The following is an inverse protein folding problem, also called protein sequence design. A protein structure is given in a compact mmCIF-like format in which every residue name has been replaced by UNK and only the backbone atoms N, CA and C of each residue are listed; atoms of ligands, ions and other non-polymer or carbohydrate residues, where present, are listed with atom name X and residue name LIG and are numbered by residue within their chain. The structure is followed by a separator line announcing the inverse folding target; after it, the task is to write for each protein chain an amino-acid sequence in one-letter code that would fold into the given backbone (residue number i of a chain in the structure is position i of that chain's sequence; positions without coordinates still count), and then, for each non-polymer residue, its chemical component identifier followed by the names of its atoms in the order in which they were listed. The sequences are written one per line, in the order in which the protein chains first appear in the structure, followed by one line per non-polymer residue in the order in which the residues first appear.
data_IF_616399089117
#
_entry.id   IF_616399089117
#
_cell.length_a   1.000
_cell.length_b   1.000
_cell.length_c   1.000
_cell.angle_alpha   90.00
_cell.angle_beta   90.00
_cell.angle_gamma   90.00
#
_symmetry.space_group_name_H-M   'P 1'
#
loop_
_entity.id
_entity.type
_entity.pdbx_description
1 polymer ?
#
# COMPACT_ATOMS: atom_id res chain seq x y z
N UNK A 1 -23.19 -4.17 -56.69
CA UNK A 1 -23.33 -4.45 -55.27
C UNK A 1 -22.11 -4.44 -54.63
N UNK A 2 -21.73 -3.22 -53.92
CA UNK A 2 -21.31 -3.56 -52.43
C UNK A 2 -21.38 -2.15 -51.68
N UNK A 3 -21.77 -2.45 -50.58
CA UNK A 3 -22.41 -1.67 -49.50
C UNK A 3 -21.57 -1.19 -48.85
N UNK A 4 -21.72 0.04 -48.64
CA UNK A 4 -20.67 0.84 -47.29
C UNK A 4 -21.49 0.28 -45.74
N UNK A 5 -20.94 -0.24 -45.30
CA UNK A 5 -21.59 -0.24 -43.68
C UNK A 5 -20.94 0.76 -43.48
N UNK A 6 -22.46 1.25 -42.88
CA UNK A 6 -22.38 2.26 -41.73
C UNK A 6 -21.59 2.08 -40.51
N UNK A 7 -20.26 2.25 -40.23
CA UNK A 7 -19.90 1.98 -39.36
C UNK A 7 -20.77 3.24 -38.11
N UNK A 8 -21.85 2.15 -37.47
CA UNK A 8 -22.43 2.92 -36.37
C UNK A 8 -21.29 3.40 -34.93
N UNK A 9 -20.50 4.56 -35.04
CA UNK A 9 -19.80 5.23 -33.80
C UNK A 9 -20.87 4.70 -32.67
N UNK A 10 -20.80 3.88 -32.31
CA UNK A 10 -21.22 3.98 -30.76
C UNK A 10 -20.06 4.82 -30.01
N UNK A 11 -20.84 5.88 -29.48
CA UNK A 11 -20.08 7.10 -28.59
C UNK A 11 -19.35 6.25 -27.21
N UNK A 12 -18.14 6.27 -27.84
CA UNK A 12 -17.06 5.74 -26.53
C UNK A 12 -16.66 7.14 -25.69
N UNK A 13 -17.69 6.98 -24.74
CA UNK A 13 -17.10 7.73 -23.57
C UNK A 13 -16.36 7.25 -22.89
N UNK A 14 -15.37 7.85 -22.34
CA UNK A 14 -14.09 7.65 -21.38
C UNK A 14 -14.95 6.79 -20.17
N UNK A 15 -14.19 5.93 -19.48
CA UNK A 15 -15.16 5.27 -18.23
C UNK A 15 -14.10 6.26 -17.09
N UNK A 16 -14.88 6.64 -16.17
CA UNK A 16 -14.23 7.72 -15.25
C UNK A 16 -14.43 6.70 -13.95
N UNK A 17 -13.56 6.54 -13.47
CA UNK A 17 -13.39 5.58 -12.00
C UNK A 17 -14.15 6.28 -10.56
N UNK A 18 -14.87 5.62 -10.07
CA UNK A 18 -16.51 5.70 -9.27
C UNK A 18 -15.53 5.40 -7.96
N UNK A 19 -14.33 4.83 -7.87
CA UNK A 19 -14.18 4.27 -6.12
C UNK A 19 -14.28 2.99 -6.80
N UNK A 20 -13.40 2.77 -5.67
CA UNK A 20 -13.18 0.61 -5.82
C UNK A 20 -14.40 -0.22 -5.39
N UNK A 21 -15.71 0.45 -4.44
CA UNK A 21 -16.84 -0.36 -3.81
C UNK A 21 -17.52 -0.83 -5.64
N UNK A 22 -17.69 0.82 -6.12
CA UNK A 22 -18.46 0.77 -7.26
C UNK A 22 -18.41 0.06 -8.04
N UNK A 23 -16.76 -0.35 -8.50
CA UNK A 23 -15.89 -0.92 -9.60
C UNK A 23 -16.00 -2.13 -9.38
N UNK A 24 -15.96 -2.71 -8.02
CA UNK A 24 -15.88 -4.12 -7.74
C UNK A 24 -16.67 -4.76 -6.58
N UNK A 25 -18.40 -4.04 -6.90
CA UNK A 25 -19.21 -4.11 -6.29
C UNK A 25 -19.68 -5.76 -5.80
N UNK A 26 -19.69 -6.60 -7.05
CA UNK A 26 -20.28 -7.91 -7.16
C UNK A 26 -18.96 -8.98 -6.10
N UNK A 27 -17.88 -8.48 -5.96
CA UNK A 27 -17.31 -9.02 -5.63
C UNK A 27 -16.85 -8.70 -4.08
N UNK A 28 -17.56 -7.87 -3.55
CA UNK A 28 -17.37 -6.99 -2.43
C UNK A 28 -18.35 -7.30 -0.96
N UNK A 29 -18.27 -7.32 0.34
CA UNK A 29 -19.59 -8.18 1.07
C UNK A 29 -20.02 -6.15 1.33
N UNK A 30 -20.83 -6.13 -0.04
CA UNK A 30 -21.68 -4.77 -0.02
C UNK A 30 -22.99 -5.75 -0.36
N UNK A 31 -24.19 -4.86 0.36
CA UNK A 31 -25.38 -4.86 -0.62
C UNK A 31 -25.64 -3.60 -1.17
N UNK A 32 -26.73 -3.75 -1.79
CA UNK A 32 -27.56 -1.75 -2.66
C UNK A 32 -28.04 -1.30 -1.09
N UNK A 33 -28.03 -1.41 -0.24
CA UNK A 33 -28.34 -0.79 0.98
C UNK A 33 -26.86 -0.16 1.43
N UNK A 34 -26.28 -1.17 1.16
CA UNK A 34 -24.85 -0.11 1.78
C UNK A 34 -24.28 1.26 1.43
N UNK A 35 -23.67 2.47 2.36
CA UNK A 35 -23.88 3.68 2.10
C UNK A 35 -22.24 3.37 1.71
N UNK A 36 -22.14 3.69 0.56
CA UNK A 36 -20.65 3.94 -0.10
C UNK A 36 -19.82 4.74 0.52
N UNK A 37 -18.72 5.19 0.93
CA UNK A 37 -17.96 5.96 1.43
C UNK A 37 -17.02 5.92 0.88
N UNK A 38 -16.87 6.91 -0.29
CA UNK A 38 -15.61 6.88 -1.37
C UNK A 38 -14.87 7.70 -1.36
N UNK A 39 -13.33 8.25 -1.37
CA UNK A 39 -12.56 9.06 -1.89
C UNK A 39 -12.35 9.15 -3.51
N UNK A 40 -12.85 8.34 -4.34
CA UNK A 40 -12.46 7.54 -5.42
C UNK A 40 -11.11 7.23 -5.50
N UNK A 41 -10.93 6.52 -4.17
CA UNK A 41 -10.04 5.61 -4.14
C UNK A 41 -9.75 4.11 -5.01
N UNK A 42 -8.52 3.14 -5.36
CA UNK A 42 -8.38 2.31 -6.06
C UNK A 42 -8.07 3.02 -8.05
N UNK A 43 -7.83 2.10 -8.41
CA UNK A 43 -7.57 2.59 -9.92
C UNK A 43 -6.37 3.39 -10.27
N UNK A 44 -5.84 2.79 -9.39
CA UNK A 44 -3.63 3.37 -8.99
C UNK A 44 -2.70 3.34 -10.47
N UNK A 45 -2.05 3.91 -10.95
CA UNK A 45 -1.28 3.36 -11.75
C UNK A 45 -0.99 2.22 -11.43
N UNK A 46 -0.62 1.32 -12.54
CA UNK A 46 0.74 0.17 -13.11
C UNK A 46 1.82 0.79 -14.05
N UNK A 47 2.80 0.58 -13.49
CA UNK A 47 3.33 1.95 -14.37
C UNK A 47 5.02 0.84 -14.73
N UNK A 48 5.00 0.66 -15.67
CA UNK A 48 5.92 0.01 -16.39
C UNK A 48 7.17 0.57 -15.92
N UNK A 49 8.32 -0.49 -15.29
CA UNK A 49 9.35 0.12 -14.14
C UNK A 49 10.97 -0.37 -15.45
N UNK A 50 10.90 0.13 -16.47
CA UNK A 50 12.22 0.31 -17.30
C UNK A 50 13.24 -0.12 -16.75
N UNK A 51 13.95 0.32 -15.80
CA UNK A 51 15.70 0.27 -15.19
C UNK A 51 15.19 -1.30 -14.41
N UNK A 52 14.02 -1.38 -13.46
CA UNK A 52 14.57 -2.80 -13.12
C UNK A 52 13.95 -4.14 -14.22
N UNK A 53 13.18 -3.57 -15.25
CA UNK A 53 13.54 -4.82 -15.83
C UNK A 53 14.38 -5.15 -16.84
N UNK A 54 15.54 -3.53 -17.58
CA UNK A 54 16.51 -4.43 -17.80
C UNK A 54 17.49 -4.87 -16.89
N UNK A 55 17.36 -4.20 -15.64
CA UNK A 55 18.22 -5.48 -14.29
C UNK A 55 17.96 -6.40 -14.36
N UNK A 56 16.60 -7.23 -14.29
CA UNK A 56 16.02 -8.30 -14.31
C UNK A 56 16.39 -9.17 -15.33
N UNK A 57 16.26 -8.81 -16.94
CA UNK A 57 15.70 -9.30 -18.19
C UNK A 57 13.62 -9.60 -17.91
N UNK A 58 13.51 -8.82 -17.19
CA UNK A 58 11.77 -9.23 -16.53
C UNK A 58 11.19 -8.34 -17.48
N UNK A 59 9.74 -8.59 -17.46
CA UNK A 59 8.71 -7.56 -17.77
C UNK A 59 8.02 -6.82 -16.26
N UNK A 60 9.10 -5.68 -15.62
CA UNK A 60 8.91 -5.52 -14.61
C UNK A 60 7.08 -3.79 -14.36
N UNK A 61 6.58 -4.19 -13.32
CA UNK A 61 5.74 -3.16 -12.76
C UNK A 61 5.47 -2.57 -11.87
N UNK A 62 4.84 -1.33 -11.62
CA UNK A 62 4.72 -1.07 -9.90
C UNK A 62 3.77 -0.52 -9.92
N UNK A 63 3.18 -1.32 -9.34
CA UNK A 63 1.54 -0.72 -8.56
C UNK A 63 1.82 0.50 -7.69
N UNK A 64 1.29 1.35 -8.07
CA UNK A 64 1.92 2.73 -7.15
C UNK A 64 0.49 3.47 -6.26
N UNK A 65 0.49 2.57 -5.27
CA UNK A 65 -0.35 3.14 -3.88
C UNK A 65 -0.69 4.32 -3.50
N UNK A 66 0.50 4.66 -3.85
CA UNK A 66 0.76 5.72 -3.18
C UNK A 66 -0.07 7.36 -3.84
N UNK A 67 -0.59 6.86 -5.08
CA UNK A 67 -1.41 7.97 -5.62
C UNK A 67 -3.12 7.69 -5.21
N UNK A 68 -3.31 6.83 -3.82
CA UNK A 68 -4.32 6.74 -3.29
C UNK A 68 -4.80 8.18 -2.57
N UNK A 69 -5.89 8.09 -2.15
CA UNK A 69 -6.09 9.75 -2.31
C UNK A 69 -5.59 10.18 -0.16
N UNK A 70 -5.36 9.33 0.48
CA UNK A 70 -4.06 9.74 1.53
C UNK A 70 -3.39 9.49 1.41
N UNK A 71 -2.65 9.06 0.25
CA UNK A 71 -1.32 8.38 -0.28
C UNK A 71 -0.56 7.26 0.26
N UNK A 72 -1.54 6.32 0.09
CA UNK A 72 -1.49 4.91 0.53
C UNK A 72 -2.43 3.82 0.36
N UNK A 73 -1.95 2.24 0.02
CA UNK A 73 -3.01 1.47 -0.47
C UNK A 73 -3.86 1.30 1.38
N UNK A 74 -3.97 2.04 2.40
CA UNK A 74 -4.67 1.82 3.33
C UNK A 74 -6.21 2.24 2.71
N UNK A 75 -6.30 3.43 1.93
CA UNK A 75 -6.92 3.59 1.57
C UNK A 75 -8.46 2.31 1.16
N UNK A 76 -7.44 1.62 0.35
CA UNK A 76 -8.47 0.73 -0.06
C UNK A 76 -9.30 -0.33 0.64
N UNK A 77 -8.76 -0.40 1.78
CA UNK A 77 -9.68 -0.94 3.18
C UNK A 77 -10.51 -0.74 3.65
N UNK A 78 -9.95 0.97 3.62
CA UNK A 78 -10.47 1.90 4.48
C UNK A 78 -11.97 2.61 4.05
N UNK A 79 -12.18 2.75 3.04
CA UNK A 79 -13.56 2.80 2.15
C UNK A 79 -14.64 1.77 2.65
N UNK A 80 -13.79 0.50 2.33
CA UNK A 80 -14.86 -1.07 2.83
C UNK A 80 -15.15 -0.82 4.54
N UNK A 81 -13.89 -0.44 5.12
CA UNK A 81 -14.41 -0.34 6.88
C UNK A 81 -15.25 0.35 6.91
N UNK A 82 -15.28 1.76 6.63
CA UNK A 82 -15.78 3.13 6.95
C UNK A 82 -17.52 2.79 6.27
N UNK A 83 -17.93 2.37 5.05
CA UNK A 83 -19.16 2.28 4.66
C UNK A 83 -19.97 1.30 5.52
N UNK A 84 -19.28 0.15 6.11
CA UNK A 84 -19.25 -1.07 6.92
C UNK A 84 -19.76 -0.27 8.38
N UNK A 85 -19.12 0.75 8.79
CA UNK A 85 -19.25 1.00 10.09
C UNK A 85 -20.27 1.58 9.91
N UNK A 86 -20.82 2.66 8.42
CA UNK A 86 -21.96 3.37 8.53
C UNK A 86 -23.09 2.52 8.20
N UNK A 87 -23.25 1.42 7.99
CA UNK A 87 -24.05 0.47 7.37
C UNK A 87 -24.72 0.59 8.94
N UNK A 88 -23.97 0.14 9.15
CA UNK A 88 -23.62 -0.62 11.32
C UNK A 88 -23.78 0.09 12.01
N UNK A 89 -24.34 1.71 11.72
CA UNK A 89 -24.55 2.82 12.62
C UNK A 89 -23.22 3.53 13.81
N UNK A 90 -22.57 3.19 13.06
CA UNK A 90 -21.23 3.43 13.85
C UNK A 90 -20.93 5.51 13.62
N UNK A 91 -21.03 5.82 14.59
CA UNK A 91 -20.77 7.55 14.93
C UNK A 91 -19.39 7.48 15.48
N UNK A 92 -18.60 6.90 15.54
CA UNK A 92 -17.29 7.11 15.74
C UNK A 92 -16.17 5.73 15.30
N UNK A 93 -15.02 6.22 14.74
CA UNK A 93 -14.31 5.18 14.34
C UNK A 93 -12.84 5.64 15.11
N UNK A 94 -12.32 4.05 15.44
CA UNK A 94 -10.71 3.88 16.51
C UNK A 94 -9.97 2.89 15.82
N UNK A 95 -8.78 3.91 15.74
CA UNK A 95 -7.22 3.10 15.57
C UNK A 95 -6.49 3.17 16.61
N UNK A 96 -5.45 2.15 16.83
CA UNK A 96 -4.37 1.85 17.52
C UNK A 96 -3.21 2.73 16.46
N UNK A 97 -2.99 2.94 15.88
CA UNK A 97 -1.93 3.56 14.91
C UNK A 97 -1.51 4.72 14.48
N UNK A 98 -0.26 4.92 14.54
CA UNK A 98 -0.07 6.81 14.31
C UNK A 98 0.59 6.56 13.17
N UNK A 99 0.19 6.11 12.08
CA UNK A 99 0.97 6.53 10.70
C UNK A 99 -0.07 6.08 9.35
N UNK A 100 0.25 5.86 8.07
CA UNK A 100 -0.81 5.48 7.09
C UNK A 100 -2.19 4.99 7.75
N UNK A 101 -2.37 4.11 8.38
CA UNK A 101 -3.73 3.72 9.01
C UNK A 101 -4.42 4.54 9.59
N UNK A 102 -3.97 5.34 10.63
CA UNK A 102 -5.08 6.72 11.64
C UNK A 102 -5.16 7.76 9.82
N UNK A 103 -4.06 8.32 9.30
CA UNK A 103 -4.57 8.95 8.34
C UNK A 103 -5.65 8.85 7.49
N UNK A 104 -5.84 7.10 6.74
CA UNK A 104 -6.80 6.76 5.77
C UNK A 104 -8.02 7.28 6.64
N UNK A 105 -8.43 6.65 8.01
CA UNK A 105 -9.35 6.63 8.55
C UNK A 105 -9.65 7.51 9.11
N UNK A 106 -8.91 8.59 9.55
CA UNK A 106 -9.11 10.22 9.85
C UNK A 106 -10.00 10.76 8.43
N UNK A 107 -9.34 10.52 6.79
CA UNK A 107 -9.98 11.33 5.83
C UNK A 107 -11.44 10.80 5.62
N UNK A 108 -11.36 9.22 5.72
CA UNK A 108 -13.00 8.53 5.60
C UNK A 108 -13.81 8.77 6.35
N UNK A 109 -13.58 8.92 7.36
CA UNK A 109 -14.73 9.21 8.73
C UNK A 109 -15.22 10.70 8.46
N UNK A 110 -14.10 11.66 8.31
CA UNK A 110 -14.58 12.85 7.58
C UNK A 110 -15.58 12.80 7.31
N UNK A 111 -15.17 12.25 5.63
CA UNK A 111 -15.85 12.04 4.54
C UNK A 111 -17.41 11.47 4.84
N UNK A 112 -17.44 10.27 5.86
CA UNK A 112 -18.62 9.68 6.34
C UNK A 112 -19.51 10.58 7.39
N UNK A 113 -19.03 11.63 7.96
CA UNK A 113 -19.50 12.77 8.95
C UNK A 113 -19.71 11.58 10.48
N UNK A 114 -18.31 11.08 10.63
CA UNK A 114 -18.27 10.37 11.73
C UNK A 114 -16.84 10.36 12.56
N UNK A 115 -16.78 10.90 14.18
CA UNK A 115 -15.80 10.89 14.45
C UNK A 115 -14.56 10.12 13.94
N UNK A 116 -13.36 10.55 14.02
CA UNK A 116 -11.68 9.45 13.94
C UNK A 116 -11.53 9.48 15.59
N UNK A 117 -10.71 8.54 16.24
CA UNK A 117 -10.18 8.89 17.24
C UNK A 117 -9.05 8.06 16.91
N UNK A 118 -7.59 8.02 17.43
CA UNK A 118 -6.47 7.28 17.47
C UNK A 118 -6.16 7.12 19.03
N UNK A 119 -5.80 6.00 19.20
CA UNK A 119 -5.15 5.34 20.99
C UNK A 119 -3.76 5.46 20.68
N UNK A 120 -3.12 6.65 21.83
CA UNK A 120 -1.70 6.24 21.48
C UNK A 120 -1.23 6.44 23.28
N UNK A 121 -0.07 5.23 23.32
CA UNK A 121 0.08 5.24 24.73
C UNK A 121 0.68 7.00 25.39
N UNK A 122 0.66 7.07 26.27
CA UNK A 122 0.91 8.48 26.66
C UNK A 122 2.73 8.32 26.54
N UNK A 123 3.01 9.44 26.48
CA UNK A 123 4.65 10.00 26.29
C UNK A 123 5.30 9.17 24.88
N UNK A 124 4.44 8.19 23.54
CA UNK A 124 4.89 7.86 22.73
C UNK A 124 4.24 8.52 21.51
N UNK A 125 4.42 9.92 21.64
CA UNK A 125 3.68 10.41 20.46
C UNK A 125 4.98 11.23 19.45
N UNK A 126 4.56 10.88 18.00
CA UNK A 126 5.37 10.96 16.89
C UNK A 126 4.29 12.03 16.10
N UNK A 127 4.17 13.39 16.39
CA UNK A 127 3.43 14.06 16.08
C UNK A 127 3.61 14.32 14.14
N UNK A 128 4.43 14.27 13.71
CA UNK A 128 5.01 14.25 12.27
C UNK A 128 4.81 13.77 11.65
N UNK A 129 4.34 12.15 12.08
CA UNK A 129 3.59 11.12 11.69
C UNK A 129 2.22 11.22 11.48
N UNK A 130 1.72 11.69 12.30
CA UNK A 130 -0.01 12.42 12.50
C UNK A 130 -0.47 13.86 11.49
N UNK A 131 0.64 14.04 11.32
CA UNK A 131 0.24 15.91 10.76
C UNK A 131 -1.15 15.46 9.75
N UNK A 132 -1.06 14.58 9.15
CA UNK A 132 -2.04 14.28 8.05
C UNK A 132 -3.77 14.16 8.61
N UNK A 133 -3.38 12.81 9.90
CA UNK A 133 -4.90 12.64 10.74
C UNK A 133 -5.20 13.60 11.20
N UNK A 134 -4.45 14.57 12.17
CA UNK A 134 -4.89 15.74 13.10
C UNK A 134 -5.09 17.48 12.24
N UNK A 135 -4.95 16.94 10.72
CA UNK A 135 -5.59 17.84 9.71
C UNK A 135 -6.94 17.25 9.09
N UNK A 136 -7.04 16.49 9.48
CA UNK A 136 -8.32 15.60 8.95
C UNK A 136 -9.22 15.68 10.01
N UNK A 137 -8.77 16.35 11.76
CA UNK A 137 -9.35 17.13 12.92
C UNK A 137 -9.22 15.07 13.51
N UNK A 138 -8.53 14.19 13.73
CA UNK A 138 -8.81 12.97 14.46
C UNK A 138 -8.24 13.51 15.87
N UNK A 139 -8.90 12.83 17.04
CA UNK A 139 -9.04 13.12 18.31
C UNK A 139 -8.11 12.56 18.21
N UNK A 140 -6.70 12.74 18.77
CA UNK A 140 -5.86 11.97 19.81
C UNK A 140 -5.99 11.77 21.04
N UNK A 141 -5.94 10.41 21.63
CA UNK A 141 -6.46 10.18 22.84
C UNK A 141 -5.09 9.43 23.53
N UNK A 142 -4.40 10.18 24.34
CA UNK A 142 -3.16 9.07 25.56
C UNK A 142 -3.74 8.77 26.46
N UNK A 143 -3.51 7.54 25.67
CA UNK A 143 -4.03 6.33 27.22
C UNK A 143 -2.79 6.14 28.33
N UNK A 144 -3.34 6.31 29.12
CA UNK A 144 -2.24 6.08 30.80
C UNK A 144 -2.20 4.46 30.66
N UNK A 145 -1.17 4.10 30.10
CA UNK A 145 -0.99 2.56 29.87
C UNK A 145 0.22 2.37 28.69
N UNK A 146 0.69 1.24 28.24
CA UNK A 146 1.23 0.32 26.90
C UNK A 146 -0.06 0.85 25.58
N UNK A 147 0.43 -0.25 24.52
CA UNK A 147 0.18 -0.59 23.57
C UNK A 147 -0.93 -1.60 24.02
N UNK A 148 -0.99 -2.72 24.44
CA UNK A 148 -1.79 -3.52 24.62
C UNK A 148 -2.54 -3.16 25.16
N UNK A 149 -2.75 -2.30 26.07
CA UNK A 149 -3.78 -1.35 26.78
C UNK A 149 -4.68 -0.69 26.09
N UNK A 150 -3.89 0.11 25.00
CA UNK A 150 -4.45 0.96 23.98
C UNK A 150 -5.32 -0.23 22.95
N UNK A 151 -5.36 -1.26 22.72
CA UNK A 151 -5.99 -2.02 21.62
C UNK A 151 -6.77 -2.82 22.76
N UNK A 152 -6.47 -2.94 24.22
CA UNK A 152 -7.83 -3.31 24.78
C UNK A 152 -9.16 -2.38 24.90
N UNK A 153 -8.37 -1.35 25.27
CA UNK A 153 -9.34 -0.16 25.63
C UNK A 153 -10.00 0.49 23.99
N UNK A 154 -9.43 -0.18 22.82
CA UNK A 154 -10.00 0.16 21.49
C UNK A 154 -11.22 -0.84 21.30
N UNK A 155 -10.85 -1.59 21.35
CA UNK A 155 -12.07 -3.16 21.51
C UNK A 155 -12.95 -3.33 22.07
N UNK A 156 -13.01 -3.01 23.49
CA UNK A 156 -13.92 -2.63 24.75
C UNK A 156 -14.79 -1.46 24.47
N UNK A 157 -14.35 -0.31 23.50
CA UNK A 157 -15.31 0.86 23.55
C UNK A 157 -15.47 0.47 21.94
N UNK A 158 -15.37 -0.28 20.96
CA UNK A 158 -16.15 -1.02 19.74
C UNK A 158 -17.62 -1.80 20.42
N UNK A 159 -17.33 -2.68 21.79
CA UNK A 159 -18.27 -3.49 22.49
C UNK A 159 -18.96 -3.34 22.87
N UNK A 160 -19.11 -1.79 23.58
CA UNK A 160 -19.89 -1.31 24.52
C UNK A 160 -20.58 -0.11 23.79
N UNK A 161 -20.02 0.22 22.82
CA UNK A 161 -20.71 2.19 22.22
C UNK A 161 -20.40 1.94 20.40
N UNK A 162 -21.35 2.68 20.01
CA UNK A 162 -21.11 2.72 18.94
C UNK A 162 -20.10 3.33 17.93
N UNK A 163 -18.99 2.65 18.34
CA UNK A 163 -17.71 2.64 17.90
C UNK A 163 -16.88 1.83 17.00
N UNK A 164 -17.00 1.64 15.79
CA UNK A 164 -16.18 0.91 14.72
C UNK A 164 -14.32 0.93 14.88
N UNK A 165 -14.17 -0.65 15.25
CA UNK A 165 -12.43 -0.97 15.43
C UNK A 165 -12.09 -1.20 13.88
N UNK A 166 -11.35 -0.33 13.23
CA UNK A 166 -10.42 -0.06 11.68
C UNK A 166 -9.12 -0.41 11.86
N UNK A 167 -8.49 -1.17 12.94
CA UNK A 167 -7.03 -1.85 12.86
C UNK A 167 -7.13 -2.91 11.46
N UNK A 168 -5.90 -3.56 11.77
CA UNK A 168 -5.50 -4.51 10.47
C UNK A 168 -6.06 -5.53 10.45
N UNK A 169 -6.27 -6.41 11.71
CA UNK A 169 -7.32 -7.18 12.14
C UNK A 169 -8.96 -7.18 11.19
N UNK A 170 -9.19 -5.72 11.15
CA UNK A 170 -10.71 -5.84 10.49
C UNK A 170 -10.99 -6.88 9.38
N UNK A 171 -11.69 -7.77 9.15
CA UNK A 171 -11.84 -8.62 7.62
C UNK A 171 -12.07 -7.66 6.62
N UNK A 172 -13.08 -6.42 6.86
CA UNK A 172 -13.81 -5.86 5.55
C UNK A 172 -12.56 -4.88 5.05
N UNK A 173 -11.93 -4.71 6.03
CA UNK A 173 -10.10 -4.13 5.08
C UNK A 173 -9.40 -5.17 3.77
N UNK A 174 -9.33 -6.05 4.81
CA UNK A 174 -9.01 -7.29 3.28
C UNK A 174 -9.50 -7.45 2.28
N UNK A 175 -10.46 -7.23 2.57
CA UNK A 175 -12.01 -7.64 0.94
C UNK A 175 -11.33 -6.19 0.56
N UNK A 176 -11.66 -5.03 0.82
CA UNK A 176 -11.22 -3.62 0.04
C UNK A 176 -10.16 -4.15 -0.77
N UNK A 177 -9.10 -4.18 0.26
CA UNK A 177 -7.47 -4.48 -0.33
C UNK A 177 -6.95 -5.46 -1.66
N UNK A 178 -8.00 -6.51 -1.42
CA UNK A 178 -7.46 -7.34 -2.68
C UNK A 178 -8.06 -7.24 -3.94
N UNK A 179 -8.69 -5.94 -3.95
CA UNK A 179 -9.51 -5.06 -5.25
C UNK A 179 -7.96 -5.03 -6.48
N UNK A 180 -7.01 -4.26 -5.38
CA UNK A 180 -5.59 -4.23 -6.21
C UNK A 180 -5.22 -5.18 -6.58
N UNK A 181 -5.27 -6.15 -6.73
CA UNK A 181 -5.06 -7.67 -7.28
C UNK A 181 -5.94 -7.59 -8.75
N UNK A 182 -7.12 -7.65 -8.79
CA UNK A 182 -8.08 -7.74 -9.21
C UNK A 182 -7.57 -6.44 -10.55
N UNK A 183 -7.41 -5.15 -10.09
CA UNK A 183 -6.86 -4.06 -11.07
C UNK A 183 -5.31 -4.50 -11.78
N UNK A 184 -4.61 -5.32 -11.26
CA UNK A 184 -3.40 -6.08 -11.68
C UNK A 184 -3.98 -6.99 -13.51
N UNK A 185 -4.85 -7.39 -12.29
CA UNK A 185 -5.21 -8.54 -13.53
C UNK A 185 -5.89 -7.83 -14.66
N UNK A 186 -6.83 -7.05 -14.10
CA UNK A 186 -7.41 -6.01 -15.49
C UNK A 186 -6.74 -5.69 -16.45
N UNK A 187 -6.00 -4.69 -15.66
CA UNK A 187 -4.75 -4.21 -16.78
C UNK A 187 -3.80 -4.94 -17.60
N UNK A 188 -3.57 -6.29 -16.90
CA UNK A 188 -2.40 -7.01 -17.45
C UNK A 188 -3.05 -8.19 -18.52
N UNK A 189 -4.34 -8.37 -18.55
CA UNK A 189 -4.89 -9.06 -19.11
C UNK A 189 -5.19 -10.93 -18.31
N UNK A 190 -3.86 -10.77 -17.32
CA UNK A 190 -3.98 -12.11 -16.30
C UNK A 190 -3.23 -11.57 -15.28
N UNK A 191 -3.04 -12.74 -14.02
CA UNK A 191 -1.93 -12.37 -13.16
C UNK A 191 -0.23 -12.34 -13.76
N UNK A 192 0.55 -11.50 -12.86
CA UNK A 192 1.63 -11.57 -12.74
C UNK A 192 2.45 -13.19 -12.91
N UNK A 193 3.97 -13.31 -13.44
CA UNK A 193 4.54 -14.61 -12.67
C UNK A 193 4.63 -14.28 -11.22
N UNK A 194 5.01 -13.49 -10.84
CA UNK A 194 5.45 -13.37 -9.47
C UNK A 194 5.05 -11.45 -9.17
N UNK A 195 4.29 -11.50 -7.66
CA UNK A 195 3.80 -10.36 -7.00
C UNK A 195 4.60 -10.10 -6.14
N UNK A 196 5.32 -9.09 -5.68
CA UNK A 196 6.73 -8.69 -4.97
C UNK A 196 5.81 -7.50 -4.04
N UNK A 197 5.73 -7.65 -3.17
CA UNK A 197 5.64 -6.78 -2.15
C UNK A 197 5.92 -6.77 -0.40
N UNK A 198 5.85 -5.53 0.25
CA UNK A 198 6.32 -5.37 1.34
C UNK A 198 5.94 -5.90 2.73
N UNK A 199 5.77 -6.81 3.74
CA UNK A 199 5.62 -7.16 4.80
C UNK A 199 5.53 -6.48 6.08
N UNK A 200 4.67 -6.12 6.68
CA UNK A 200 4.60 -5.86 7.70
C UNK A 200 3.61 -6.11 8.80
N UNK A 201 2.01 -5.61 9.13
CA UNK A 201 1.23 -6.79 9.99
C UNK A 201 0.79 -7.81 8.87
N UNK A 202 1.06 -7.78 7.49
CA UNK A 202 1.23 -8.75 6.51
C UNK A 202 -0.53 -9.17 6.66
N UNK A 203 -2.01 -8.06 6.40
CA UNK A 203 -2.76 -8.13 5.54
C UNK A 203 -2.66 -7.78 4.17
N UNK A 204 -1.94 -7.18 3.80
CA UNK A 204 -1.64 -6.63 2.50
C UNK A 204 -1.34 -8.24 1.75
N UNK A 205 -0.26 -8.82 2.02
CA UNK A 205 -0.11 -10.38 1.32
C UNK A 205 -1.31 -10.97 1.44
N UNK A 206 -1.82 -11.26 2.56
CA UNK A 206 -3.12 -11.64 2.78
C UNK A 206 -4.24 -11.71 1.30
N UNK A 207 -4.60 -10.11 1.48
CA UNK A 207 -5.59 -9.35 0.32
C UNK A 207 -5.00 -9.50 -1.09
N UNK A 208 -3.69 -9.56 -1.48
CA UNK A 208 -3.69 -9.57 -2.79
C UNK A 208 -3.66 -10.80 -3.13
N UNK A 209 -3.18 -12.27 -2.26
CA UNK A 209 -3.42 -13.47 -2.52
C UNK A 209 -4.74 -13.51 -2.55
N UNK A 210 -5.55 -13.31 -1.66
CA UNK A 210 -7.38 -13.66 -2.02
C UNK A 210 -7.96 -13.05 -2.71
N UNK A 211 -7.26 -11.99 -3.75
CA UNK A 211 -7.62 -11.23 -4.80
C UNK A 211 -7.25 -12.32 -6.16
N UNK A 212 -6.11 -12.86 -6.20
CA UNK A 212 -5.90 -13.83 -6.89
C UNK A 212 -6.49 -14.40 -7.06
N UNK A 213 -6.72 -15.59 -5.72
CA UNK A 213 -7.38 -16.95 -5.62
C UNK A 213 -8.79 -16.54 -6.33
N UNK A 214 -9.80 -15.86 -6.04
CA UNK A 214 -10.57 -15.02 -6.58
C UNK A 214 -11.08 -14.86 -7.68
N UNK A 215 -9.92 -14.11 -8.49
CA UNK A 215 -10.06 -13.97 -9.69
C UNK A 215 -9.97 -15.22 -10.51
N UNK A 216 -8.94 -16.20 -10.00
CA UNK A 216 -8.76 -17.50 -11.12
C UNK A 216 -9.48 -18.45 -10.49
N UNK A 217 -10.10 -18.19 -9.60
CA UNK A 217 -11.07 -19.59 -9.06
C UNK A 217 -12.51 -19.01 -10.28
N UNK A 218 -12.77 -17.29 -10.25
CA UNK A 218 -14.13 -17.00 -11.27
C UNK A 218 -13.24 -17.07 -13.61
N UNK A 219 -12.45 -17.79 -12.73
CA UNK A 219 -11.43 -17.90 -14.65
C UNK A 219 -11.73 -16.45 -15.28
N UNK A 220 -10.94 -15.06 -14.85
CA UNK A 220 -11.14 -13.54 -14.72
C UNK A 220 -9.06 -13.97 -15.00
N UNK A 221 -8.19 -14.89 -14.34
CA UNK A 221 -6.62 -14.81 -14.98
C UNK A 221 -7.05 -16.61 -14.69
N UNK A 222 -5.64 -16.98 -15.70
CA UNK A 222 -5.73 -17.91 -15.91
C UNK A 222 -4.69 -18.85 -14.61
N UNK A 223 -4.16 -18.21 -14.29
CA UNK A 223 -3.54 -18.36 -12.80
C UNK A 223 -3.45 -17.91 -11.76
N UNK A 224 -2.83 -17.82 -10.54
CA UNK A 224 -2.10 -17.09 -9.83
C UNK A 224 -0.81 -17.04 -9.50
N UNK A 225 -0.11 -15.39 -9.32
CA UNK A 225 1.40 -15.48 -8.74
C UNK A 225 1.77 -16.29 -8.09
N UNK A 226 2.62 -16.06 -7.67
CA UNK A 226 4.14 -16.86 -6.61
C UNK A 226 3.94 -15.39 -5.79
N UNK A 227 3.65 -15.37 -4.56
CA UNK A 227 4.13 -14.02 -3.83
C UNK A 227 4.88 -13.90 -2.75
N UNK A 228 6.01 -12.98 -3.37
CA UNK A 228 7.13 -12.43 -2.71
C UNK A 228 6.71 -11.28 -1.19
N UNK A 229 7.15 -11.80 -0.38
CA UNK A 229 6.65 -10.66 0.53
C UNK A 229 8.29 -10.25 1.19
N UNK A 230 8.34 -9.04 1.44
CA UNK A 230 9.82 -8.17 2.42
C UNK A 230 9.94 -7.97 3.22
N UNK A 231 10.34 -8.25 4.37
CA UNK A 231 10.54 -7.34 5.85
C UNK A 231 11.66 -6.90 5.80
N UNK A 232 11.95 -5.54 6.32
CA UNK A 232 12.95 -5.01 6.96
C UNK A 232 14.02 -6.23 7.83
N UNK A 233 15.26 -6.10 7.82
CA UNK A 233 16.10 -7.72 8.49
C UNK A 233 16.15 -7.21 10.07
N UNK A 234 15.96 -6.03 10.34
CA UNK A 234 16.01 -6.08 11.73
C UNK A 234 14.09 -5.99 12.39
N UNK A 235 13.38 -6.51 11.65
CA UNK A 235 12.00 -6.49 11.85
C UNK A 235 11.36 -7.56 11.20
N UNK A 236 11.88 -8.67 11.05
CA UNK A 236 11.45 -9.72 10.60
C UNK A 236 10.95 -11.09 11.18
N UNK A 237 10.33 -10.76 12.01
CA UNK A 237 9.92 -12.29 12.44
C UNK A 237 8.82 -13.51 12.22
N UNK A 238 8.38 -13.09 10.27
CA UNK A 238 7.85 -14.47 9.44
C UNK A 238 9.05 -15.03 9.01
N UNK A 239 9.96 -14.40 8.88
CA UNK A 239 10.96 -15.07 8.58
C UNK A 239 11.91 -15.45 9.66
N UNK A 240 11.97 -14.88 10.55
CA UNK A 240 12.64 -15.56 11.60
C UNK A 240 11.80 -16.89 12.74
N UNK A 241 10.67 -16.75 12.13
CA UNK A 241 9.87 -17.80 13.16
C UNK A 241 9.29 -17.73 14.30
N UNK A 242 9.55 -16.00 14.82
CA UNK A 242 9.16 -15.48 16.48
C UNK A 242 9.38 -14.45 16.29
N UNK A 243 8.42 -13.74 17.10
CA UNK A 243 8.25 -12.61 17.22
C UNK A 243 9.47 -11.28 17.40
N UNK A 244 9.95 -10.78 17.16
CA UNK A 244 10.71 -9.49 17.29
C UNK A 244 10.34 -8.85 18.33
N UNK A 245 10.97 -8.91 19.99
CA UNK A 245 10.33 -7.82 20.79
C UNK A 245 10.63 -6.19 20.62
N UNK A 246 11.78 -6.21 20.13
CA UNK A 246 12.26 -4.43 19.54
C UNK A 246 12.77 -4.33 18.13
N UNK A 247 11.68 -4.21 17.26
CA UNK A 247 11.84 -4.02 15.72
C UNK A 247 12.64 -2.46 15.37
N UNK A 248 13.68 -2.80 14.15
CA UNK A 248 14.35 -1.30 14.21
C UNK A 248 14.16 -1.32 12.84
N UNK A 249 14.14 -0.93 11.89
CA UNK A 249 14.00 -0.50 11.07
C UNK A 249 13.63 1.34 10.48
N UNK A 250 14.51 1.68 9.26
CA UNK A 250 13.82 3.06 8.79
C UNK A 250 12.22 3.31 7.87
N UNK A 251 12.04 1.60 7.99
CA UNK A 251 10.91 1.76 7.29
C UNK A 251 9.93 1.35 8.25
N UNK A 252 9.31 2.84 8.40
CA UNK A 252 8.45 2.22 9.52
C UNK A 252 7.04 2.20 9.73
N UNK A 253 6.56 2.21 8.05
CA UNK A 253 5.38 1.16 8.34
C UNK A 253 5.20 -0.25 7.61
N UNK A 254 6.88 -1.32 7.86
CA UNK A 254 7.01 -2.47 8.27
C UNK A 254 7.73 -2.41 9.59
N UNK A 255 7.92 -1.83 10.30
CA UNK A 255 8.56 -1.62 11.83
C UNK A 255 7.43 -2.64 12.73
N UNK A 256 7.28 -3.61 12.29
CA UNK A 256 6.48 -4.77 13.34
C UNK A 256 6.86 -5.60 13.62
N UNK A 257 6.87 -5.93 15.46
CA UNK A 257 7.48 -7.56 15.46
C UNK A 257 6.66 -8.52 15.57
N UNK A 258 5.01 -8.12 15.73
CA UNK A 258 4.35 -9.43 15.75
C UNK A 258 3.12 -8.88 14.75
N UNK A 259 3.09 -9.57 13.57
CA UNK A 259 2.21 -9.39 12.61
C UNK A 259 0.83 -10.15 12.98
N UNK A 260 -0.30 -9.25 12.72
CA UNK A 260 -1.26 -9.44 13.35
C UNK A 260 -2.06 -10.63 12.11
N UNK A 261 -1.51 -10.69 10.86
CA UNK A 261 -2.45 -11.97 9.88
C UNK A 261 -0.91 -12.89 9.70
N UNK A 262 -0.02 -12.83 10.74
CA UNK A 262 1.06 -14.13 10.37
C UNK A 262 0.89 -15.42 9.43
N UNK A 263 -0.37 -16.06 10.14
CA UNK A 263 -0.54 -17.43 9.55
C UNK A 263 -1.10 -17.48 8.08
N UNK A 264 -1.89 -16.37 7.64
CA UNK A 264 -2.33 -15.78 6.67
C UNK A 264 -1.54 -15.64 5.59
N UNK A 265 -0.47 -14.94 6.07
CA UNK A 265 0.92 -14.75 5.52
C UNK A 265 1.64 -15.93 4.87
N UNK A 266 1.68 -16.91 5.66
CA UNK A 266 2.39 -17.65 5.75
C UNK A 266 1.61 -18.91 4.64
N UNK A 267 0.18 -19.18 4.76
CA UNK A 267 -0.49 -19.57 3.49
C UNK A 267 -0.76 -18.98 2.42
N UNK A 268 -0.05 -17.28 2.11
CA UNK A 268 -0.02 -16.88 0.84
C UNK A 268 1.55 -17.13 0.45
N UNK A 269 2.02 -17.59 1.39
CA UNK A 269 3.43 -18.00 0.92
C UNK A 269 3.34 -19.29 0.19
N UNK A 270 3.24 -19.97 1.29
CA UNK A 270 2.62 -21.71 0.71
C UNK A 270 2.21 -22.07 -0.07
N UNK A 271 0.60 -21.49 -0.57
CA UNK A 271 0.09 -21.99 -1.28
C UNK A 271 0.38 -21.36 -2.93
N UNK A 272 0.78 -19.53 -3.10
CA UNK A 272 1.67 -19.73 -3.90
C UNK A 272 2.51 -20.36 -4.57
N UNK A 273 3.35 -20.54 -3.97
CA UNK A 273 4.98 -21.58 -4.19
C UNK A 273 6.01 -20.50 -3.95
N UNK A 274 5.92 -19.20 -3.30
CA UNK A 274 6.21 -17.73 -2.94
C UNK A 274 7.22 -17.83 -1.69
N UNK A 275 7.75 -16.89 -1.27
CA UNK A 275 8.65 -16.56 -0.28
C UNK A 275 7.88 -15.60 0.39
N UNK A 276 8.69 -15.59 1.81
CA UNK A 276 9.08 -14.38 2.75
C UNK A 276 10.04 -14.60 3.07
N UNK A 277 10.63 -13.18 2.94
CA UNK A 277 12.19 -13.15 3.13
C UNK A 277 12.21 -11.65 3.58
N UNK A 278 13.37 -11.37 3.83
CA UNK A 278 14.05 -9.88 4.42
C UNK A 278 15.17 -9.35 3.79
N UNK A 279 15.10 -7.80 3.74
CA UNK A 279 16.58 -7.08 3.39
C UNK A 279 16.89 -5.99 4.21
N UNK A 280 17.95 -5.88 4.01
CA UNK A 280 18.52 -4.43 4.73
C UNK A 280 18.03 -3.08 4.74
N UNK A 281 18.06 -2.28 5.50
CA UNK A 281 17.80 -1.15 5.42
C UNK A 281 18.67 -0.20 4.33
N UNK A 282 19.66 -0.60 4.03
CA UNK A 282 20.67 -0.44 3.13
C UNK A 282 20.29 -1.00 2.17
N UNK A 283 19.63 -1.77 1.39
CA UNK A 283 19.22 -2.53 0.12
C UNK A 283 17.52 -1.40 0.20
N UNK A 284 16.57 -1.20 1.18
CA UNK A 284 15.91 -0.54 0.64
C UNK A 284 16.23 0.75 0.49
N UNK A 285 17.09 1.52 1.35
CA UNK A 285 17.32 2.90 0.97
C UNK A 285 18.15 2.88 -0.72
N UNK A 286 18.67 1.92 -1.10
CA UNK A 286 19.11 1.95 -2.33
C UNK A 286 18.19 1.35 -3.83
N UNK A 287 16.95 0.62 -2.71
CA UNK A 287 16.02 0.66 -4.07
C UNK A 287 14.88 1.77 -4.27
N UNK A 288 14.91 2.88 -3.09
CA UNK A 288 14.08 3.81 -2.54
C UNK A 288 14.83 5.36 -3.34
N UNK A 289 16.19 5.20 -3.39
CA UNK A 289 16.94 6.37 -4.45
C UNK A 289 16.60 5.83 -6.11
N UNK A 290 17.10 4.35 -6.34
CA UNK A 290 16.85 4.14 -7.89
C UNK A 290 15.31 4.04 -8.21
N UNK A 291 14.27 4.12 -7.17
CA UNK A 291 12.76 4.41 -7.56
C UNK A 291 13.07 5.52 -7.93
N UNK A 292 13.06 6.63 -6.87
CA UNK A 292 13.14 8.04 -7.62
C UNK A 292 13.84 8.81 -8.82
N UNK A 293 15.17 8.49 -8.68
CA UNK A 293 16.13 9.12 -9.62
C UNK A 293 15.73 8.15 -10.99
N UNK A 294 15.54 7.45 -11.25
CA UNK A 294 15.59 5.99 -12.07
C UNK A 294 14.28 6.03 -12.55
N UNK A 295 13.27 5.26 -12.26
CA UNK A 295 12.09 5.01 -12.33
C UNK A 295 11.04 6.15 -12.42
N UNK A 296 11.38 8.04 -11.81
CA UNK A 296 10.85 8.49 -11.52
C UNK A 296 9.17 8.40 -10.21
N UNK A 297 9.39 7.60 -9.84
CA UNK A 297 8.46 6.92 -9.44
C UNK A 297 9.13 6.97 -7.26
N UNK A 298 8.56 8.37 -6.73
CA UNK A 298 8.48 8.91 -5.18
C UNK A 298 7.87 7.98 -4.41
N UNK A 299 8.47 6.64 -3.68
CA UNK A 299 7.96 5.98 -2.45
C UNK A 299 8.56 6.45 -1.04
N UNK A 300 7.65 5.87 -0.71
CA UNK A 300 8.23 5.83 1.02
C UNK A 300 9.28 4.46 1.02
N UNK A 301 10.33 4.45 2.27
CA UNK A 301 11.15 3.08 2.48
C UNK A 301 10.21 2.09 2.14
N UNK A 302 9.47 2.13 3.31
CA UNK A 302 8.81 0.82 3.01
C UNK A 302 8.17 0.11 2.28
N UNK A 303 8.07 1.15 1.31
CA UNK A 303 7.26 0.62 -0.20
C UNK A 303 8.65 -0.10 -0.97
N UNK A 304 9.65 0.66 -0.97
CA UNK A 304 10.95 0.13 -1.47
C UNK A 304 11.91 -1.22 -0.95
N UNK A 305 11.26 -1.86 0.09
CA UNK A 305 11.49 -2.93 0.15
C UNK A 305 10.86 -4.19 -0.57
N UNK A 306 9.74 -3.61 -1.32
CA UNK A 306 9.55 -5.02 -2.53
C UNK A 306 10.84 -4.88 -3.56
N UNK A 307 10.97 -3.27 -4.10
CA UNK A 307 12.18 -3.46 -4.99
C UNK A 307 13.35 -4.11 -4.70
N UNK A 308 14.04 -4.10 -3.32
CA UNK A 308 14.69 -4.26 -3.14
C UNK A 308 14.92 -5.27 -2.74
N UNK A 309 14.34 -6.55 -2.15
CA UNK A 309 13.70 -7.70 -2.38
C UNK A 309 14.02 -8.67 -3.87
N UNK A 310 12.96 -7.79 -4.90
CA UNK A 310 12.87 -8.17 -5.98
C UNK A 310 14.67 -8.00 -7.07
N UNK A 311 15.28 -7.06 -6.61
CA UNK A 311 16.68 -6.82 -6.94
C UNK A 311 17.54 -7.56 -6.19
N UNK A 312 17.46 -8.30 -4.92
CA UNK A 312 18.10 -8.99 -4.08
C UNK A 312 17.99 -10.80 -4.88
N UNK A 313 17.10 -10.82 -4.89
CA UNK A 313 16.50 -11.70 -5.71
C UNK A 313 17.43 -12.21 -6.89
N UNK A 314 16.76 -11.55 -7.78
CA UNK A 314 17.01 -11.40 -9.17
C UNK A 314 19.07 -11.75 -9.25
N UNK A 315 19.82 -10.92 -8.45
CA UNK A 315 20.99 -10.59 -8.13
C UNK A 315 21.35 -12.47 -7.89
N UNK A 316 20.79 -12.99 -6.73
CA UNK A 316 20.70 -14.26 -6.64
C UNK A 316 20.82 -15.40 -7.63
N UNK A 317 20.37 -14.96 -9.01
CA UNK A 317 20.21 -15.66 -10.16
C UNK A 317 18.55 -16.62 -9.80
N UNK A 318 17.46 -15.99 -8.78
CA UNK A 318 16.10 -16.54 -8.45
C UNK A 318 15.01 -16.30 -8.97
N UNK A 319 15.86 -15.55 -10.19
CA UNK A 319 14.36 -14.73 -10.84
C UNK A 319 14.81 -15.23 -12.49
N UNK A 320 13.86 -15.98 -13.40
CA UNK A 320 13.96 -16.50 -14.53
C UNK A 320 13.66 -15.07 -15.26
N UNK A 321 14.17 -14.93 -16.42
CA UNK A 321 14.31 -14.07 -17.57
C UNK A 321 12.91 -14.02 -18.21
N UNK A 322 12.36 -12.92 -18.98
CA UNK A 322 10.95 -12.90 -19.36
C UNK A 322 9.80 -13.07 -18.73
N UNK A 323 9.82 -13.47 -16.78
CA UNK A 323 8.89 -13.27 -16.18
C UNK A 323 8.10 -11.96 -16.61
N UNK A 324 7.09 -11.80 -15.73
CA UNK A 324 6.52 -10.78 -15.70
C UNK A 324 6.10 -10.36 -14.05
N UNK A 325 6.47 -9.58 -14.00
CA UNK A 325 6.57 -9.03 -12.09
C UNK A 325 6.14 -7.71 -11.60
N UNK A 326 4.77 -7.61 -11.08
CA UNK A 326 4.56 -6.39 -10.45
C UNK A 326 4.76 -6.80 -8.95
N UNK A 327 5.23 -5.58 -8.62
CA UNK A 327 5.91 -4.59 -7.03
C UNK A 327 4.88 -3.72 -6.62
N UNK A 328 4.16 -3.94 -5.64
CA UNK A 328 3.70 -3.14 -4.78
C UNK A 328 4.53 -2.38 -4.33
N UNK A 329 4.50 -0.79 -4.69
CA UNK A 329 5.01 0.24 -4.00
C UNK A 329 3.63 0.83 -2.87
N UNK A 330 3.57 0.62 -1.74
CA UNK A 330 2.69 0.99 -0.91
C UNK A 330 1.85 2.19 -0.29
N UNK A 331 2.77 3.27 -0.78
CA UNK A 331 2.85 4.43 -0.07
C UNK A 331 3.85 5.59 -0.30
N UNK A 332 3.13 6.99 -0.27
CA UNK A 332 4.23 8.11 -1.16
C UNK A 332 5.26 8.40 -0.75
N UNK A 333 6.07 8.84 -1.54
CA UNK A 333 7.22 9.34 -0.46
C UNK A 333 7.55 10.77 0.05
N UNK A 334 6.54 11.64 -0.04
CA UNK A 334 5.64 12.85 0.87
C UNK A 334 4.87 12.39 2.32
N UNK A 335 4.99 10.88 2.59
CA UNK A 335 4.71 10.54 3.74
C UNK A 335 5.46 10.56 4.73
N UNK A 336 6.85 10.59 4.21
CA UNK A 336 8.31 10.45 5.23
C UNK A 336 9.46 11.44 4.85
N UNK A 337 9.02 12.65 4.70
CA UNK A 337 10.13 13.69 4.33
C UNK A 337 11.45 13.77 4.84
N UNK A 338 11.53 13.55 6.20
CA UNK A 338 13.02 13.53 6.45
C UNK A 338 13.87 12.75 6.16
N UNK A 339 13.37 11.40 5.17
CA UNK A 339 14.09 10.36 4.59
C UNK A 339 14.60 11.14 2.95
N UNK A 340 13.54 12.43 2.68
CA UNK A 340 14.53 12.62 1.26
C UNK A 340 15.33 14.00 1.78
N UNK A 341 15.20 14.76 2.63
CA UNK A 341 15.88 15.71 2.84
C UNK A 341 17.30 15.18 3.96
N UNK A 342 16.73 14.34 4.59
CA UNK A 342 18.31 13.70 5.13
C UNK A 342 19.70 13.22 3.73
N UNK A 343 20.55 14.09 3.83
CA UNK A 343 21.76 13.95 2.77
C UNK A 343 21.44 14.65 1.46
N UNK A 344 20.36 15.66 0.98
CA UNK A 344 20.21 16.34 0.45
C UNK A 344 21.12 17.07 0.16
N UNK A 345 22.11 17.29 -0.99
CA UNK A 345 23.06 18.26 -1.64
C UNK A 345 22.68 19.50 -1.06
N UNK A 346 23.16 20.54 -0.26
CA UNK A 346 23.53 21.95 -0.65
C UNK A 346 22.93 22.78 -2.01
N UNK A 347 21.20 23.71 -1.91
CA UNK A 347 21.65 24.11 -3.42
C UNK A 347 22.83 25.18 -3.71
N UNK A 348 22.84 25.07 -5.03
CA UNK A 348 24.23 26.16 -5.51
C UNK A 348 23.13 27.47 -5.77
N UNK A 349 24.36 27.98 -5.34
CA UNK A 349 24.20 29.50 -6.01
C UNK A 349 24.59 30.20 -6.96
N UNK A 350 24.16 29.93 -8.58
CA UNK A 350 24.51 30.71 -10.10
C UNK A 350 24.11 32.15 -9.84
N UNK A 351 25.24 32.72 -10.58
CA UNK A 351 24.97 34.27 -10.88
C UNK A 351 23.88 34.14 -11.98
N UNK A 352 23.04 35.51 -12.37
CA UNK A 352 22.22 35.39 -13.43
C UNK A 352 23.13 35.81 -14.64
N UNK A 353 23.66 34.37 -14.85
CA UNK A 353 24.28 34.29 -15.60
C UNK A 353 23.98 32.93 -16.74
N UNK A 354 23.17 32.94 -18.31
CA UNK A 354 22.45 31.71 -18.61
C UNK A 354 24.21 30.57 -18.91
N UNK A 355 25.09 30.96 -19.19
CA UNK A 355 26.42 30.39 -19.77
C UNK A 355 26.96 29.73 -18.35
N UNK A 356 27.46 30.66 -17.56
CA UNK A 356 27.68 29.78 -15.93
C UNK A 356 26.42 28.54 -15.51
N UNK A 357 25.03 28.97 -15.58
CA UNK A 357 23.64 27.88 -15.15
C UNK A 357 24.26 26.93 -16.10
N UNK A 358 23.85 27.26 -17.40
CA UNK A 358 24.49 25.59 -18.65
C UNK A 358 25.70 25.04 -17.71
N UNK A 359 26.74 25.63 -17.80
CA UNK A 359 28.40 24.56 -17.56
C UNK A 359 27.70 24.00 -16.08
N UNK A 360 26.79 24.43 -15.11
CA UNK A 360 26.46 24.08 -13.84
C UNK A 360 25.10 22.70 -13.96
N UNK A 361 24.63 22.29 -14.89
CA UNK A 361 23.84 21.58 -15.49
C UNK A 361 24.49 20.72 -16.81
N UNK A 362 25.50 20.99 -16.87
CA UNK A 362 26.25 19.67 -17.99
C UNK A 362 25.86 19.78 -18.68
N UNK A 363 25.61 21.05 -19.30
CA UNK A 363 25.29 21.22 -20.72
C UNK A 363 26.13 21.86 -21.59
N UNK A 364 26.92 22.40 -21.19
CA UNK A 364 28.60 23.04 -21.60
C UNK A 364 29.51 21.79 -21.28
N UNK A 365 30.50 21.73 -21.44
CA UNK A 365 31.72 21.20 -21.59
C UNK A 365 32.34 22.38 -20.91
#
# INVERSE_FOLDING_TARGET
MNAIAESTVRGSHTHQWRGLIEEYRDRLPVTGSTPVVTLLEGGTPLVPAQVLSERTGCDVYLKVEGANPTGSFKDRGMTMAISKAKEDGAQAVICASTGNTSASAAAYAVRAGMVSAVLVPQGKIALGKMGQALVHGAKILQVDGNFDDCLTLARELSEKYPVALVNSVNPVRIEGQKTAAFEIVDMLGDAPDIHVLPVGNAGNITAYWKGYREYAADGLAARTPRMWGFQASGSAPIVDGAPVLKPQTIATAIRIGNPASWDYALAARDDSGGLIDKVTDRQILSAYRLLAAQEGVFVEPASAASVAGLLAKAEAGLVDPGQRIVCTVTGNGLKDPDWAVAGAPQPQVVPIDPETAARRLGLLD
#
